data_IF_405610919326
#
_entry.id   IF_405610919326
#
_cell.length_a   1.000
_cell.length_b   1.000
_cell.length_c   1.000
_cell.angle_alpha   90.00
_cell.angle_beta   90.00
_cell.angle_gamma   90.00
#
_symmetry.space_group_name_H-M   'P 1'
#
loop_
_entity.id
_entity.type
_entity.pdbx_description
1 polymer ?
#
# COMPACT_ATOMS: atom_id res chain seq x y z
N UNK A 1 -16.14 -27.85 13.72
CA UNK A 1 -16.54 -27.19 12.78
C UNK A 1 -16.37 -27.66 11.39
N UNK A 2 -15.64 -28.99 11.49
CA UNK A 2 -14.86 -29.37 9.62
C UNK A 2 -16.49 -29.94 9.72
N UNK A 3 -17.48 -30.56 9.80
CA UNK A 3 -18.93 -31.07 9.62
C UNK A 3 -19.58 -30.08 9.54
N UNK A 4 -19.60 -28.83 9.94
CA UNK A 4 -20.26 -27.73 9.67
C UNK A 4 -20.03 -26.51 8.32
N UNK A 5 -18.80 -26.67 8.22
CA UNK A 5 -18.04 -26.13 6.80
C UNK A 5 -17.94 -27.25 5.33
N UNK A 6 -17.83 -28.59 5.64
CA UNK A 6 -17.51 -29.36 4.62
C UNK A 6 -18.65 -30.30 4.19
N UNK A 7 -19.75 -30.55 5.63
CA UNK A 7 -20.57 -31.30 5.96
C UNK A 7 -20.03 -32.96 6.00
N UNK A 8 -18.23 -32.91 6.37
CA UNK A 8 -17.85 -33.91 6.68
C UNK A 8 -17.06 -34.00 8.14
N UNK A 9 -16.66 -34.97 9.03
CA UNK A 9 -15.96 -34.48 10.34
C UNK A 9 -15.16 -35.23 10.32
N UNK A 10 -14.22 -35.69 9.09
CA UNK A 10 -12.82 -36.36 8.87
C UNK A 10 -12.00 -35.06 9.00
N UNK A 11 -11.04 -35.06 9.71
CA UNK A 11 -9.85 -34.36 9.94
C UNK A 11 -8.33 -35.21 10.09
N UNK A 12 -7.23 -34.55 9.67
CA UNK A 12 -6.27 -35.32 9.60
C UNK A 12 -5.19 -33.98 10.29
N UNK A 13 -3.84 -34.94 11.07
CA UNK A 13 -2.86 -33.48 11.41
C UNK A 13 -1.69 -33.98 10.38
N UNK A 14 -0.87 -32.03 10.56
CA UNK A 14 0.05 -31.76 9.60
C UNK A 14 0.80 -31.03 10.75
N UNK A 15 2.30 -31.16 10.51
CA UNK A 15 3.18 -30.64 11.16
C UNK A 15 2.81 -29.42 11.53
N UNK A 16 2.73 -28.63 11.98
CA UNK A 16 2.77 -27.01 12.47
C UNK A 16 4.15 -26.20 12.67
N UNK A 17 4.06 -25.46 11.63
CA UNK A 17 5.39 -24.41 12.16
C UNK A 17 5.27 -23.15 11.92
N UNK A 18 5.40 -22.92 13.30
CA UNK A 18 5.08 -21.41 13.93
C UNK A 18 5.27 -19.86 13.49
N UNK A 19 6.99 -20.08 13.14
CA UNK A 19 7.39 -19.05 12.08
C UNK A 19 7.59 -19.25 11.00
N UNK A 20 7.05 -20.06 10.33
CA UNK A 20 7.14 -20.30 9.13
C UNK A 20 7.57 -18.97 7.75
N UNK A 21 8.18 -19.24 6.60
CA UNK A 21 7.85 -17.91 5.52
C UNK A 21 7.05 -18.63 4.63
N UNK A 22 6.23 -17.94 3.83
CA UNK A 22 5.34 -18.46 3.02
C UNK A 22 6.57 -18.11 1.39
N UNK A 23 7.21 -19.33 0.91
CA UNK A 23 7.93 -18.95 -0.07
C UNK A 23 7.19 -20.16 -1.57
N UNK A 24 6.72 -19.32 -2.15
CA UNK A 24 6.37 -19.68 -3.26
C UNK A 24 6.94 -19.54 -5.03
N UNK A 25 6.82 -20.48 -6.17
CA UNK A 25 7.34 -20.62 -7.03
C UNK A 25 6.99 -20.14 -8.31
N UNK A 26 6.88 -19.75 -9.14
CA UNK A 26 6.11 -19.25 -10.15
C UNK A 26 6.59 -20.48 -11.57
N UNK A 27 5.67 -21.05 -11.61
CA UNK A 27 5.99 -22.35 -13.04
C UNK A 27 5.04 -21.48 -14.46
N UNK A 28 5.63 -21.98 -14.90
CA UNK A 28 5.09 -21.51 -16.98
C UNK A 28 5.10 -22.63 -17.23
N UNK A 29 4.49 -24.08 -18.31
CA UNK A 29 4.01 -24.98 -18.74
C UNK A 29 3.33 -24.82 -20.18
N UNK A 30 3.90 -25.16 -20.85
CA UNK A 30 3.25 -25.04 -22.87
C UNK A 30 2.68 -26.66 -22.73
N UNK A 31 1.81 -26.54 -23.79
CA UNK A 31 1.55 -28.01 -24.43
C UNK A 31 2.05 -28.97 -25.09
N UNK A 32 3.46 -29.08 -25.00
CA UNK A 32 4.66 -30.01 -25.38
C UNK A 32 5.39 -29.74 -24.76
N UNK A 33 5.12 -30.04 -23.37
CA UNK A 33 5.81 -30.72 -22.37
C UNK A 33 6.64 -30.19 -21.72
N UNK A 34 7.50 -28.63 -22.27
CA UNK A 34 8.28 -27.72 -21.63
C UNK A 34 7.67 -26.95 -20.44
N UNK A 35 8.12 -27.06 -18.86
CA UNK A 35 8.14 -25.86 -17.60
C UNK A 35 9.15 -25.89 -17.74
N UNK A 36 9.09 -24.75 -17.29
CA UNK A 36 10.14 -23.88 -16.66
C UNK A 36 9.52 -22.91 -14.97
N UNK A 37 10.59 -22.38 -14.30
CA UNK A 37 10.48 -21.58 -13.32
C UNK A 37 10.56 -20.52 -13.65
N UNK A 38 9.85 -19.05 -12.98
CA UNK A 38 10.20 -17.81 -13.23
C UNK A 38 10.79 -17.23 -11.65
N UNK A 39 11.51 -18.35 -10.95
CA UNK A 39 11.80 -17.58 -9.25
C UNK A 39 10.59 -17.64 -8.60
N UNK A 40 11.11 -17.09 -7.35
CA UNK A 40 10.53 -17.64 -6.12
C UNK A 40 9.85 -16.08 -5.83
N UNK A 41 8.94 -16.19 -4.69
CA UNK A 41 8.61 -14.98 -4.06
C UNK A 41 8.16 -15.03 -2.17
N UNK A 42 8.75 -14.19 -1.80
CA UNK A 42 8.10 -14.16 -0.29
C UNK A 42 6.66 -13.70 -0.33
N UNK A 43 5.76 -14.24 1.14
CA UNK A 43 4.23 -14.32 0.82
C UNK A 43 4.04 -13.96 2.52
N UNK A 44 5.25 -13.29 3.32
CA UNK A 44 5.25 -13.94 4.45
C UNK A 44 4.45 -13.31 5.55
N UNK A 45 4.28 -11.64 4.69
CA UNK A 45 3.44 -10.77 5.59
C UNK A 45 2.06 -11.25 5.08
N UNK A 46 1.10 -11.23 5.69
CA UNK A 46 -0.01 -12.00 5.32
C UNK A 46 -1.13 -11.58 6.82
N UNK A 47 -2.37 -11.97 6.83
CA UNK A 47 -3.47 -11.89 7.72
C UNK A 47 -4.16 -12.64 7.48
N UNK A 48 -4.66 -13.49 8.46
CA UNK A 48 -5.57 -14.61 8.17
C UNK A 48 -5.40 -15.14 6.91
N UNK A 49 -3.93 -15.28 6.63
CA UNK A 49 -4.02 -16.02 4.94
C UNK A 49 -4.08 -14.92 4.16
N UNK A 50 -4.75 -13.99 4.08
CA UNK A 50 -4.38 -12.62 3.16
C UNK A 50 -3.71 -12.21 2.98
N UNK A 51 -2.27 -12.18 2.00
CA UNK A 51 -1.14 -11.29 1.61
C UNK A 51 -1.29 -10.04 2.03
N UNK A 52 -0.26 -9.27 2.18
CA UNK A 52 0.04 -7.96 2.36
C UNK A 52 0.99 -7.52 1.66
N UNK A 53 1.23 -7.92 1.85
CA UNK A 53 3.25 -7.17 0.91
C UNK A 53 4.08 -8.40 0.40
N UNK A 54 4.21 -8.93 -0.81
CA UNK A 54 4.44 -9.84 -1.55
C UNK A 54 5.89 -9.17 -2.14
N UNK A 55 6.96 -10.14 -2.38
CA UNK A 55 8.43 -9.17 -2.76
C UNK A 55 8.99 -10.62 -3.45
N UNK A 56 9.83 -10.14 -4.51
CA UNK A 56 10.62 -11.13 -5.55
C UNK A 56 12.06 -10.79 -5.97
N UNK A 57 13.09 -11.41 -5.66
CA UNK A 57 12.96 -13.05 -5.21
C UNK A 57 12.60 -12.87 -3.28
N UNK A 58 12.71 -14.11 -2.92
CA UNK A 58 12.04 -14.47 -1.30
C UNK A 58 13.73 -14.10 -0.59
N UNK A 59 13.85 -13.07 -0.33
CA UNK A 59 15.19 -12.59 0.60
C UNK A 59 15.58 -13.41 1.64
N UNK A 60 16.84 -13.57 1.92
CA UNK A 60 17.71 -13.77 2.46
C UNK A 60 16.95 -15.92 2.80
N UNK A 61 16.72 -16.34 1.67
CA UNK A 61 16.95 -18.09 1.39
C UNK A 61 18.42 -18.55 1.02
N UNK A 62 18.38 -19.65 1.66
CA UNK A 62 19.84 -20.04 1.08
C UNK A 62 19.88 -20.57 -0.21
N UNK A 63 20.92 -20.71 -1.04
CA UNK A 63 20.98 -20.51 -2.66
C UNK A 63 20.21 -21.99 -2.93
N UNK A 64 21.33 -22.98 -2.13
CA UNK A 64 20.80 -24.19 -2.16
C UNK A 64 19.65 -25.08 -2.29
N UNK A 65 19.21 -24.36 -1.05
CA UNK A 65 17.61 -24.15 -0.57
C UNK A 65 16.60 -23.83 -1.62
N UNK A 66 17.21 -22.82 -2.21
CA UNK A 66 16.54 -22.13 -3.14
C UNK A 66 16.25 -22.67 -4.53
N UNK A 67 17.16 -23.58 -4.55
CA UNK A 67 18.10 -24.34 -6.01
C UNK A 67 16.72 -25.88 -5.73
N UNK A 68 16.80 -25.86 -4.70
CA UNK A 68 16.20 -27.49 -4.97
C UNK A 68 14.83 -27.15 -4.90
N UNK A 69 14.27 -26.11 -4.04
CA UNK A 69 12.37 -25.51 -4.23
C UNK A 69 12.15 -25.51 -5.95
N UNK A 70 12.80 -24.57 -6.77
CA UNK A 70 12.44 -24.86 -7.80
C UNK A 70 13.05 -25.66 -8.81
N UNK A 71 13.85 -26.24 -8.60
CA UNK A 71 14.01 -27.48 -9.28
C UNK A 71 12.49 -28.69 -8.85
N UNK A 72 12.19 -29.08 -7.62
CA UNK A 72 10.92 -29.41 -7.05
C UNK A 72 9.80 -28.79 -7.63
N UNK A 73 9.43 -27.42 -7.74
CA UNK A 73 8.52 -27.05 -8.21
C UNK A 73 8.26 -27.96 -9.85
N UNK A 74 9.45 -26.96 -10.71
CA UNK A 74 9.50 -27.83 -11.66
C UNK A 74 8.85 -29.43 -12.02
N UNK A 75 9.80 -30.09 -11.49
CA UNK A 75 9.43 -31.72 -11.55
C UNK A 75 7.82 -31.80 -11.12
N UNK A 76 7.29 -31.21 -9.92
CA UNK A 76 5.78 -31.67 -9.76
C UNK A 76 5.16 -31.27 -11.07
N UNK A 77 5.21 -29.53 -11.67
CA UNK A 77 4.44 -29.24 -12.55
C UNK A 77 4.89 -30.36 -14.11
N UNK A 78 5.88 -30.70 -14.43
CA UNK A 78 5.95 -31.63 -15.20
C UNK A 78 5.54 -33.26 -15.04
N UNK A 79 5.58 -33.52 -13.83
CA UNK A 79 5.04 -34.81 -13.44
C UNK A 79 3.30 -35.03 -13.84
N UNK A 80 2.73 -33.66 -13.29
CA UNK A 80 1.29 -33.88 -13.91
C UNK A 80 0.97 -32.99 -15.34
N UNK A 81 2.06 -32.88 -15.77
CA UNK A 81 1.70 -32.43 -17.61
C UNK A 81 0.90 -30.89 -17.29
N UNK A 82 1.41 -30.19 -16.76
CA UNK A 82 0.75 -28.77 -16.39
C UNK A 82 1.24 -27.83 -17.32
N UNK A 83 0.15 -26.90 -17.79
CA UNK A 83 0.14 -26.08 -18.54
C UNK A 83 -0.40 -24.61 -18.16
N UNK A 84 0.05 -23.24 -18.73
CA UNK A 84 -0.34 -22.34 -18.37
C UNK A 84 0.41 -21.73 -16.88
N UNK A 85 0.69 -20.45 -16.42
CA UNK A 85 0.77 -19.98 -15.31
C UNK A 85 0.32 -20.90 -14.59
N UNK A 86 1.54 -21.01 -13.35
CA UNK A 86 0.89 -21.79 -11.81
C UNK A 86 1.74 -21.43 -10.96
N UNK A 87 1.50 -21.37 -9.50
CA UNK A 87 2.22 -21.20 -8.43
C UNK A 87 2.33 -22.71 -7.28
N UNK A 88 3.71 -23.10 -6.75
CA UNK A 88 4.17 -23.98 -6.50
C UNK A 88 3.84 -22.80 -5.01
N UNK A 89 3.53 -23.44 -3.70
CA UNK A 89 3.19 -22.66 -2.20
C UNK A 89 3.95 -23.55 -1.00
N UNK A 90 5.31 -23.34 -0.97
CA UNK A 90 6.06 -24.06 0.30
C UNK A 90 5.55 -22.82 1.75
N UNK A 91 5.98 -23.84 2.79
CA UNK A 91 6.40 -23.33 4.26
C UNK A 91 7.77 -23.65 4.41
N UNK A 92 8.58 -21.98 4.70
CA UNK A 92 10.23 -22.65 4.90
C UNK A 92 10.21 -22.34 6.56
N UNK A 93 10.71 -23.14 7.16
CA UNK A 93 10.96 -23.10 8.31
C UNK A 93 12.44 -22.70 8.55
N UNK A 94 12.37 -21.31 8.76
CA UNK A 94 14.20 -20.93 9.07
C UNK A 94 14.98 -21.61 10.51
N UNK A 95 14.22 -21.70 11.35
CA UNK A 95 14.81 -22.60 12.49
C UNK A 95 15.61 -23.73 12.32
N UNK A 96 14.65 -24.54 11.09
CA UNK A 96 15.32 -26.00 10.65
C UNK A 96 15.90 -26.18 9.66
N UNK A 97 15.67 -25.02 8.85
CA UNK A 97 16.40 -25.08 7.15
C UNK A 97 15.63 -26.03 6.16
N UNK A 98 14.61 -26.48 6.71
CA UNK A 98 13.41 -27.61 5.82
C UNK A 98 12.63 -26.87 5.61
N UNK A 99 12.18 -27.25 4.15
CA UNK A 99 10.92 -26.32 3.07
C UNK A 99 9.63 -27.79 3.54
N UNK A 100 8.34 -27.37 3.23
CA UNK A 100 7.57 -28.21 3.02
C UNK A 100 6.54 -27.52 1.91
N UNK A 101 6.00 -28.46 1.00
CA UNK A 101 4.85 -28.46 0.07
C UNK A 101 3.82 -27.88 0.89
N UNK A 102 3.35 -26.46 0.52
CA UNK A 102 1.85 -26.75 0.85
C UNK A 102 0.77 -27.14 -0.08
N UNK A 103 0.76 -26.57 -1.26
CA UNK A 103 -0.30 -26.44 -2.38
C UNK A 103 0.23 -25.98 -3.54
N UNK A 104 -0.45 -26.29 -4.70
CA UNK A 104 -0.53 -25.56 -5.78
C UNK A 104 -1.44 -24.62 -6.27
N UNK A 105 -1.26 -23.79 -6.58
CA UNK A 105 -1.86 -22.85 -7.65
C UNK A 105 -2.08 -22.83 -8.76
N UNK A 106 -3.63 -23.55 -9.55
CA UNK A 106 -3.43 -23.84 -10.85
C UNK A 106 -3.80 -22.83 -11.61
N UNK A 107 -3.55 -21.29 -11.34
CA UNK A 107 -4.15 -20.19 -12.02
C UNK A 107 -3.03 -19.21 -11.55
N UNK A 108 -3.47 -17.99 -12.61
CA UNK A 108 -2.57 -16.81 -12.14
C UNK A 108 -2.76 -15.82 -10.65
N UNK A 109 -1.77 -15.86 -9.75
CA UNK A 109 -1.81 -15.18 -8.55
C UNK A 109 -1.56 -13.46 -8.98
N UNK A 110 -2.63 -13.12 -7.48
CA UNK A 110 -2.31 -11.33 -7.51
C UNK A 110 -1.01 -10.92 -7.81
N UNK A 111 -0.32 -11.40 -6.77
CA UNK A 111 1.01 -11.13 -6.95
C UNK A 111 2.01 -11.61 -7.83
N UNK A 112 1.63 -12.28 -9.38
CA UNK A 112 2.57 -12.77 -10.52
C UNK A 112 3.41 -11.15 -10.68
N UNK A 113 2.54 -9.81 -10.26
CA UNK A 113 3.62 -8.27 -11.19
C UNK A 113 4.91 -8.78 -10.80
N UNK A 114 5.45 -8.93 -8.88
CA UNK A 114 6.99 -8.83 -8.64
C UNK A 114 7.77 -9.74 -9.47
N UNK A 115 7.14 -10.67 -9.96
CA UNK A 115 8.09 -12.04 -10.85
C UNK A 115 8.01 -11.51 -12.30
N UNK A 116 7.12 -11.12 -12.97
CA UNK A 116 7.48 -9.91 -14.17
C UNK A 116 7.97 -8.62 -14.00
N UNK A 117 8.35 -8.28 -13.02
CA UNK A 117 8.97 -7.38 -12.64
C UNK A 117 10.94 -7.38 -12.60
N UNK A 118 10.88 -8.48 -12.16
CA UNK A 118 12.01 -9.34 -12.21
C UNK A 118 13.04 -9.83 -13.60
N UNK A 119 12.08 -10.42 -14.04
CA UNK A 119 11.94 -10.92 -15.34
C UNK A 119 11.90 -10.72 -16.80
N UNK A 120 11.04 -9.96 -16.60
CA UNK A 120 10.53 -8.97 -17.97
C UNK A 120 9.58 -10.02 -18.53
N UNK A 121 9.12 -10.90 -17.81
CA UNK A 121 8.30 -11.65 -18.63
C UNK A 121 6.85 -11.58 -18.31
N UNK A 122 5.83 -11.21 -19.36
CA UNK A 122 4.61 -11.23 -19.05
C UNK A 122 3.73 -12.14 -19.37
N UNK A 123 2.94 -12.75 -17.96
CA UNK A 123 2.52 -13.95 -17.75
C UNK A 123 1.47 -13.99 -18.18
N UNK A 124 0.71 -13.24 -18.96
CA UNK A 124 -0.88 -12.79 -18.57
C UNK A 124 -0.49 -13.19 -20.73
N UNK A 125 0.47 -12.27 -21.00
CA UNK A 125 0.38 -12.82 -22.69
C UNK A 125 0.57 -14.25 -22.69
N UNK A 126 1.91 -14.70 -22.15
CA UNK A 126 2.14 -15.93 -22.01
C UNK A 126 0.52 -17.15 -22.18
N UNK A 127 -0.07 -17.04 -21.05
CA UNK A 127 -0.95 -17.26 -21.05
C UNK A 127 -1.89 -17.69 -22.03
N UNK A 128 -1.99 -16.29 -22.81
CA UNK A 128 -2.77 -16.69 -23.94
C UNK A 128 -1.97 -17.53 -25.15
N UNK A 129 -0.74 -16.97 -25.16
CA UNK A 129 0.02 -17.91 -25.94
C UNK A 129 0.10 -19.51 -25.58
N UNK A 130 -0.16 -19.61 -25.06
CA UNK A 130 0.07 -21.13 -24.66
C UNK A 130 -1.14 -21.80 -24.54
N UNK A 131 -2.52 -20.78 -24.53
CA UNK A 131 -4.08 -21.19 -24.62
C UNK A 131 -4.46 -21.20 -26.63
N UNK A 132 -3.28 -20.45 -27.39
CA UNK A 132 -3.48 -20.92 -28.75
C UNK A 132 -2.22 -21.98 -29.51
N UNK A 133 -1.66 -22.55 -28.12
CA UNK A 133 -1.33 -23.97 -28.55
C UNK A 133 0.42 -23.53 -29.13
N UNK A 134 0.93 -22.47 -28.88
CA UNK A 134 2.22 -21.91 -29.46
C UNK A 134 3.48 -22.56 -28.02
N UNK A 135 4.47 -22.81 -28.47
CA UNK A 135 5.18 -23.46 -27.83
C UNK A 135 5.64 -22.35 -27.08
N UNK A 136 6.60 -22.38 -26.05
CA UNK A 136 7.44 -21.74 -24.97
C UNK A 136 8.92 -21.46 -25.79
N UNK A 137 8.51 -20.08 -26.46
CA UNK A 137 10.31 -19.89 -26.85
C UNK A 137 11.31 -19.67 -25.92
N UNK A 138 11.17 -19.98 -25.07
CA UNK A 138 11.74 -19.77 -23.56
C UNK A 138 12.75 -21.44 -22.89
N UNK A 139 14.02 -21.09 -22.92
CA UNK A 139 14.52 -22.19 -21.74
C UNK A 139 14.88 -21.51 -20.59
N UNK A 140 15.23 -22.54 -19.69
CA UNK A 140 15.44 -21.99 -18.43
C UNK A 140 16.34 -20.94 -18.09
N UNK A 141 17.55 -20.82 -19.06
CA UNK A 141 18.74 -20.42 -18.95
C UNK A 141 18.36 -18.80 -19.88
N UNK A 142 17.18 -19.05 -19.99
CA UNK A 142 16.98 -17.56 -21.10
C UNK A 142 16.34 -16.61 -19.70
N UNK A 143 15.70 -17.25 -19.15
CA UNK A 143 14.95 -16.33 -17.66
C UNK A 143 16.11 -15.62 -16.42
N UNK A 144 15.98 -14.54 -17.09
CA UNK A 144 16.82 -13.86 -15.91
C UNK A 144 16.54 -13.03 -14.87
N UNK A 145 17.59 -12.79 -14.13
CA UNK A 145 16.66 -12.17 -12.98
C UNK A 145 17.10 -10.81 -12.48
N UNK A 146 16.38 -9.92 -12.57
CA UNK A 146 17.08 -8.68 -12.17
C UNK A 146 16.63 -7.74 -11.02
N UNK A 147 17.54 -7.51 -10.29
CA UNK A 147 17.10 -6.45 -8.91
C UNK A 147 16.26 -6.87 -8.08
N UNK A 148 15.08 -6.45 -7.50
CA UNK A 148 13.71 -6.84 -6.37
C UNK A 148 12.85 -6.11 -6.57
N UNK A 149 11.68 -6.65 -6.57
CA UNK A 149 10.43 -5.79 -6.63
C UNK A 149 9.35 -6.35 -5.83
N UNK A 150 8.73 -5.27 -5.20
CA UNK A 150 8.16 -5.51 -3.79
C UNK A 150 6.60 -4.96 -4.46
N UNK A 151 5.67 -6.04 -4.00
CA UNK A 151 3.89 -5.57 -4.44
C UNK A 151 3.13 -5.20 -2.90
N UNK A 152 2.34 -3.89 -3.08
CA UNK A 152 2.04 -3.90 -1.97
C UNK A 152 0.37 -3.77 -2.19
N UNK A 153 -0.55 -4.95 -1.72
CA UNK A 153 -2.17 -4.98 -1.37
C UNK A 153 -2.48 -3.49 -1.44
N UNK A 154 -3.29 -2.80 -2.01
CA UNK A 154 -4.17 -1.84 -1.39
C UNK A 154 -5.68 -2.00 -1.21
N UNK A 155 -5.81 -2.15 -0.27
CA UNK A 155 -7.26 -2.25 0.37
C UNK A 155 -8.11 -1.06 0.80
N UNK A 156 -9.42 -1.15 0.74
CA UNK A 156 -10.14 -0.47 1.53
C UNK A 156 -10.64 -1.03 3.08
N UNK A 157 -9.81 -0.60 3.96
CA UNK A 157 -9.83 -1.59 5.35
C UNK A 157 -9.24 -0.40 6.13
N UNK A 158 -9.69 -0.15 7.19
CA UNK A 158 -9.05 0.41 8.46
C UNK A 158 -8.47 -0.37 9.72
N UNK A 159 -7.46 -0.76 9.26
CA UNK A 159 -6.08 -1.39 9.99
C UNK A 159 -6.34 -1.29 12.05
N UNK A 160 -6.18 -0.17 12.16
CA UNK A 160 -6.84 0.14 13.36
C UNK A 160 -8.13 0.04 14.04
N UNK A 161 -9.03 -0.43 13.32
CA UNK A 161 -10.06 -1.34 13.73
C UNK A 161 -10.36 -2.40 13.55
N UNK A 162 -9.21 -3.57 13.62
CA UNK A 162 -9.31 -4.48 13.44
C UNK A 162 -9.78 -5.25 11.74
N UNK A 163 -9.31 -3.55 10.89
CA UNK A 163 -9.42 -4.20 9.39
C UNK A 163 -10.66 -4.22 8.99
N UNK A 164 -11.47 -3.61 9.54
CA UNK A 164 -12.86 -3.32 9.14
C UNK A 164 -13.03 -2.68 7.59
N UNK A 165 -13.70 -3.69 6.85
CA UNK A 165 -14.00 -3.04 5.39
C UNK A 165 -14.43 -1.72 5.55
N UNK A 166 -14.09 -0.58 4.75
CA UNK A 166 -14.74 0.33 4.27
C UNK A 166 -15.24 0.87 3.00
N UNK A 167 -16.54 1.58 2.84
CA UNK A 167 -17.38 1.49 2.10
C UNK A 167 -17.28 3.35 1.54
N UNK A 168 -17.74 3.63 0.67
CA UNK A 168 -18.08 5.11 0.07
C UNK A 168 -17.63 5.50 -1.27
N UNK A 169 -17.46 6.68 -1.69
CA UNK A 169 -17.06 7.13 -2.94
C UNK A 169 -15.48 7.76 -3.21
N UNK A 170 -14.90 7.32 -3.94
CA UNK A 170 -13.81 7.54 -4.25
C UNK A 170 -13.93 8.69 -4.91
N UNK A 171 -13.28 9.95 -3.96
CA UNK A 171 -12.93 11.51 -4.44
C UNK A 171 -12.30 12.09 -4.72
N UNK A 172 -10.65 11.32 -4.50
CA UNK A 172 -9.60 11.67 -4.85
C UNK A 172 -8.62 9.94 -5.30
N UNK A 173 -8.39 9.59 -6.23
CA UNK A 173 -7.39 9.00 -6.60
C UNK A 173 -6.10 9.54 -7.58
N UNK A 174 -5.47 9.63 -6.82
CA UNK A 174 -3.81 10.34 -7.57
C UNK A 174 -2.90 9.37 -7.24
N UNK A 175 -2.11 8.35 -7.77
CA UNK A 175 -1.07 7.36 -7.91
C UNK A 175 -0.01 8.42 -7.42
N UNK A 176 0.92 7.91 -7.34
CA UNK A 176 2.39 8.53 -8.04
C UNK A 176 2.85 8.12 -9.07
N UNK A 177 3.54 8.88 -9.64
CA UNK A 177 4.10 8.76 -10.96
C UNK A 177 5.47 7.63 -10.89
N UNK A 178 5.64 7.08 -12.31
CA UNK A 178 6.39 6.04 -12.52
C UNK A 178 7.13 4.80 -11.42
N UNK A 179 5.58 4.29 -10.97
CA UNK A 179 5.25 2.97 -10.56
C UNK A 179 4.23 2.38 -11.17
N UNK A 180 4.35 0.96 -10.90
CA UNK A 180 3.09 0.31 -11.72
C UNK A 180 2.38 0.50 -10.91
N UNK A 181 1.05 0.55 -11.06
CA UNK A 181 -0.42 0.63 -10.46
C UNK A 181 -1.56 -0.50 -11.16
N UNK A 182 -1.47 -1.58 -10.83
CA UNK A 182 -2.91 -2.49 -11.19
C UNK A 182 -4.21 -2.13 -10.72
N UNK A 183 -5.17 -1.62 -11.19
CA UNK A 183 -5.66 -0.85 -10.26
C UNK A 183 -7.88 -1.39 -10.90
N UNK A 184 -8.12 -1.64 -9.92
CA UNK A 184 -9.74 -1.57 -10.26
C UNK A 184 -10.88 -0.53 -10.29
N UNK A 185 -9.61 0.63 -9.56
CA UNK A 185 -11.03 1.85 -9.10
C UNK A 185 -9.98 3.07 -10.15
N UNK A 186 -10.90 4.12 -9.69
CA UNK A 186 -10.36 5.10 -10.05
C UNK A 186 -11.35 6.19 -9.52
N UNK A 187 -11.02 8.00 -9.59
CA UNK A 187 -11.74 9.01 -8.47
C UNK A 187 -13.41 9.03 -9.18
N UNK A 188 -14.51 8.71 -8.69
CA UNK A 188 -15.73 8.69 -8.90
C UNK A 188 -16.38 7.57 -8.48
N UNK A 189 -15.11 5.91 -8.70
CA UNK A 189 -15.69 4.71 -8.31
C UNK A 189 -16.32 4.86 -6.54
N UNK A 190 -17.15 3.69 -6.99
CA UNK A 190 -17.70 3.26 -5.32
C UNK A 190 -17.19 1.62 -4.61
N UNK A 191 -16.74 2.45 -4.03
CA UNK A 191 -16.66 0.78 -3.25
C UNK A 191 -17.50 0.52 -1.93
N UNK A 192 -18.24 -0.80 -2.72
CA UNK A 192 -18.97 -1.30 -1.70
C UNK A 192 -19.14 -2.62 -0.71
N UNK A 193 -19.77 -3.05 -0.63
CA UNK A 193 -19.81 -4.24 0.51
C UNK A 193 -19.75 -5.74 -0.13
N UNK A 194 -19.98 -5.62 -1.70
CA UNK A 194 -20.28 -6.91 -2.72
C UNK A 194 -19.05 -7.86 -2.99
N UNK A 195 -17.85 -7.07 -3.09
CA UNK A 195 -16.61 -7.66 -3.67
C UNK A 195 -15.64 -7.59 -2.31
N UNK A 196 -14.50 -8.20 -2.62
CA UNK A 196 -13.24 -7.92 -1.66
C UNK A 196 -12.67 -6.90 -1.73
N UNK A 197 -12.00 -6.25 -0.26
CA UNK A 197 -11.53 -5.00 -0.27
C UNK A 197 -10.47 -4.28 -0.96
N UNK A 198 -10.20 -5.19 -1.70
CA UNK A 198 -8.84 -4.81 -2.04
C UNK A 198 -9.20 -4.21 -3.74
N UNK A 199 -8.55 -3.10 -4.19
CA UNK A 199 -8.59 -2.41 -5.06
C UNK A 199 -7.72 -2.03 -5.87
N UNK A 200 -6.61 -1.69 -5.48
CA UNK A 200 -5.69 -2.14 -6.37
C UNK A 200 -4.17 -2.37 -5.71
N UNK A 201 -3.07 -2.86 -6.28
CA UNK A 201 -1.83 -3.24 -6.50
C UNK A 201 -0.67 -2.51 -6.79
N UNK A 202 -0.09 -1.70 -6.06
CA UNK A 202 1.28 -0.83 -6.10
C UNK A 202 2.82 -1.98 -6.04
N UNK A 203 3.47 -2.17 -7.12
CA UNK A 203 4.38 -2.58 -7.96
C UNK A 203 5.61 -1.57 -7.80
N UNK A 204 6.46 -1.60 -7.22
CA UNK A 204 7.85 -1.07 -7.13
C UNK A 204 9.15 -2.14 -7.31
N UNK A 205 10.10 -2.06 -8.51
CA UNK A 205 11.00 -2.56 -8.81
C UNK A 205 12.35 -1.65 -8.49
N UNK A 206 13.27 -2.22 -8.33
CA UNK A 206 14.80 -1.08 -7.64
C UNK A 206 16.03 -2.72 -7.50
N UNK A 207 17.54 -2.14 -7.85
CA UNK A 207 18.65 -3.23 -8.04
C UNK A 207 18.84 -4.12 -7.07
N UNK A 208 18.07 -3.81 -5.81
CA UNK A 208 18.35 -4.24 -4.20
C UNK A 208 17.14 -4.23 -3.43
N UNK A 209 16.79 -4.54 -2.77
CA UNK A 209 15.86 -4.95 -1.41
C UNK A 209 15.42 -3.78 -1.01
N UNK A 210 16.89 -3.11 -0.53
CA UNK A 210 16.65 -1.59 -0.04
C UNK A 210 16.18 -0.57 -0.84
N UNK A 211 16.62 -0.47 -1.68
CA UNK A 211 16.02 0.10 -2.70
C UNK A 211 14.43 0.22 -2.83
N UNK A 212 13.79 -1.12 -3.17
CA UNK A 212 12.68 -1.48 -3.30
C UNK A 212 11.42 -0.91 -2.31
N UNK A 213 12.20 -0.96 -0.90
CA UNK A 213 11.81 -0.58 0.26
C UNK A 213 11.66 0.92 0.46
N UNK A 214 12.80 1.65 -0.14
CA UNK A 214 12.42 2.96 0.03
C UNK A 214 11.34 3.64 -1.02
N UNK A 215 11.65 2.84 -2.23
CA UNK A 215 10.45 3.35 -3.48
C UNK A 215 9.25 2.77 -3.10
N UNK A 216 8.69 1.93 -2.55
CA UNK A 216 7.52 1.47 -2.28
C UNK A 216 7.13 2.43 -0.72
N UNK A 217 8.14 3.03 -0.17
CA UNK A 217 7.78 4.05 0.74
C UNK A 217 7.21 5.60 0.20
N UNK A 218 8.20 5.32 -0.33
CA UNK A 218 7.98 6.80 -1.07
C UNK A 218 7.02 7.07 -1.98
N UNK A 219 6.54 5.73 -2.47
CA UNK A 219 5.17 5.87 -3.63
C UNK A 219 4.15 5.77 -2.66
N UNK A 220 3.85 4.96 -1.54
CA UNK A 220 3.24 4.83 -0.50
C UNK A 220 2.76 6.54 0.16
N UNK A 221 3.55 7.16 0.23
CA UNK A 221 3.72 8.56 0.98
C UNK A 221 3.45 9.86 -0.16
N UNK A 222 3.40 9.44 -1.55
CA UNK A 222 3.23 10.34 -2.16
C UNK A 222 1.69 9.94 -3.12
N UNK A 223 1.25 8.50 -2.70
CA UNK A 223 -0.21 7.91 -3.30
C UNK A 223 -1.40 9.07 -1.93
N UNK A 224 -2.01 9.85 -2.98
CA UNK A 224 -3.37 10.78 -2.72
C UNK A 224 -4.08 10.18 -3.35
N UNK A 225 -5.19 9.54 -1.65
CA UNK A 225 -6.84 9.17 -1.71
C UNK A 225 -7.49 9.77 -1.23
N UNK A 226 -8.68 10.15 -1.28
CA UNK A 226 -9.91 10.65 -0.94
C UNK A 226 -11.33 10.24 -1.05
N UNK A 227 -12.22 9.77 0.18
CA UNK A 227 -13.58 9.77 -0.02
C UNK A 227 -13.47 8.04 0.92
N UNK A 228 -12.62 7.61 0.71
CA UNK A 228 -12.76 6.13 1.66
C UNK A 228 -11.21 5.63 2.01
N UNK A 229 -11.38 5.32 3.52
CA UNK A 229 -10.20 5.08 4.00
C UNK A 229 -9.22 3.76 3.47
N UNK A 230 -8.19 3.56 3.59
CA UNK A 230 -7.48 2.77 2.85
C UNK A 230 -5.87 2.08 3.41
N UNK A 231 -5.86 1.09 3.75
CA UNK A 231 -4.67 0.33 4.70
C UNK A 231 -3.36 1.06 4.31
N UNK A 232 -2.91 2.20 3.59
CA UNK A 232 -1.89 2.41 2.91
C UNK A 232 -1.00 2.54 4.37
N UNK A 233 -1.06 3.15 5.10
CA UNK A 233 -0.58 3.72 6.46
C UNK A 233 0.13 2.63 7.40
N UNK A 234 -0.71 1.40 7.40
CA UNK A 234 -0.35 0.42 7.79
C UNK A 234 0.61 -0.38 7.10
N UNK A 235 0.63 -0.23 5.79
CA UNK A 235 1.37 -1.10 4.72
C UNK A 235 2.61 -0.46 5.06
N UNK A 236 2.88 1.04 4.93
CA UNK A 236 4.07 1.66 5.19
C UNK A 236 4.89 1.30 6.57
N UNK A 237 3.86 1.24 7.75
CA UNK A 237 4.72 1.09 8.82
C UNK A 237 5.28 -1.00 8.82
N UNK A 238 4.84 -1.55 8.35
CA UNK A 238 4.96 -3.04 8.10
C UNK A 238 5.93 -2.62 7.34
N UNK A 239 6.72 -2.08 5.64
CA UNK A 239 7.70 -1.75 5.00
C UNK A 239 8.83 -0.95 6.03
N UNK A 240 8.74 -0.58 6.89
CA UNK A 240 9.71 0.33 7.85
C UNK A 240 10.19 -0.29 8.86
N UNK A 241 8.94 -1.82 9.22
CA UNK A 241 9.41 -2.24 10.69
C UNK A 241 10.53 -2.83 10.25
N UNK A 242 11.66 -3.12 11.49
CA UNK A 242 12.63 -3.65 11.72
C UNK A 242 12.49 -4.87 11.76
N UNK A 243 11.30 -5.53 12.12
CA UNK A 243 11.63 -6.84 11.30
C UNK A 243 11.35 -7.92 10.11
N UNK A 244 10.61 -6.87 9.24
CA UNK A 244 10.51 -6.67 7.67
C UNK A 244 11.47 -6.74 7.45
N UNK A 245 12.79 -5.40 7.63
CA UNK A 245 13.91 -4.82 6.77
C UNK A 245 14.66 -6.46 7.18
N UNK A 246 14.74 -6.93 8.51
CA UNK A 246 15.88 -7.54 8.74
C UNK A 246 15.09 -9.45 8.70
N UNK A 247 14.59 -9.32 7.86
CA UNK A 247 14.27 -11.05 7.60
C UNK A 247 13.38 -11.37 8.39
N UNK A 248 13.58 -11.23 9.94
CA UNK A 248 12.53 -11.83 10.59
C UNK A 248 10.87 -11.98 10.66
N UNK A 249 10.93 -11.51 9.55
CA UNK A 249 8.27 -11.71 9.35
C UNK A 249 8.70 -12.73 9.21
N UNK A 250 7.04 -13.33 9.12
CA UNK A 250 6.79 -15.01 9.19
C UNK A 250 5.39 -14.56 8.98
N UNK A 251 4.57 -15.82 8.82
CA UNK A 251 3.06 -15.79 8.24
C UNK A 251 2.56 -15.67 9.74
N UNK A 252 2.62 -15.89 10.58
CA UNK A 252 2.20 -15.21 12.11
C UNK A 252 2.80 -14.39 12.87
N UNK A 253 3.53 -13.04 12.12
CA UNK A 253 4.68 -12.47 12.63
C UNK A 253 3.27 -11.09 12.97
N UNK A 254 2.24 -10.77 12.36
CA UNK A 254 1.80 -9.60 12.24
C UNK A 254 1.81 -9.26 14.28
N UNK A 255 1.05 -10.07 15.30
CA UNK A 255 1.08 -9.63 16.59
C UNK A 255 2.92 -9.55 17.29
N UNK A 256 3.71 -10.11 16.72
CA UNK A 256 4.89 -10.01 17.44
C UNK A 256 5.04 -8.28 16.66
N UNK A 257 4.91 -8.32 15.79
CA UNK A 257 5.31 -6.65 15.13
C UNK A 257 4.11 -5.45 15.68
N UNK A 258 2.94 -5.85 15.87
CA UNK A 258 2.07 -4.62 16.76
C UNK A 258 1.68 -6.13 18.42
N UNK A 259 2.33 -5.94 18.97
CA UNK A 259 2.01 -6.46 20.41
C UNK A 259 0.84 -5.73 20.69
N UNK A 260 0.33 -4.72 20.69
CA UNK A 260 -0.84 -3.97 21.40
C UNK A 260 -1.65 -3.40 20.14
N UNK A 261 -1.43 -3.85 18.99
CA UNK A 261 -2.34 -3.70 17.69
C UNK A 261 -1.26 -2.62 17.62
N UNK A 262 -2.36 -2.29 15.87
CA UNK A 262 -1.55 -1.54 15.26
C UNK A 262 -2.38 0.27 15.16
N UNK A 263 -1.85 1.38 16.03
CA UNK A 263 -2.78 2.34 15.50
C UNK A 263 -2.03 3.48 14.38
N UNK A 264 -3.54 4.14 13.65
CA UNK A 264 -3.08 5.27 13.21
C UNK A 264 -2.33 5.98 13.80
N UNK A 265 -1.02 6.56 12.63
CA UNK A 265 -0.62 7.77 13.37
C UNK A 265 -1.31 9.17 13.13
N UNK A 266 -1.27 9.84 14.22
CA UNK A 266 -1.95 11.36 14.52
C UNK A 266 -0.89 12.01 13.35
N UNK A 267 -1.69 13.09 12.62
CA UNK A 267 -0.34 13.97 11.89
C UNK A 267 0.11 14.49 12.68
N UNK A 268 1.17 15.01 12.20
CA UNK A 268 2.22 16.08 13.08
C UNK A 268 1.41 17.53 13.29
N UNK A 269 2.18 18.15 13.92
CA UNK A 269 1.78 19.91 13.96
C UNK A 269 1.97 20.14 12.79
N UNK A 270 2.84 20.59 11.66
CA UNK A 270 2.79 20.65 10.25
C UNK A 270 2.17 20.07 9.42
N UNK A 271 1.54 18.92 9.31
CA UNK A 271 0.58 18.72 8.46
C UNK A 271 -0.82 18.87 9.24
N UNK A 272 -1.11 19.42 10.40
CA UNK A 272 -2.41 19.94 10.97
C UNK A 272 -2.15 21.21 10.57
N UNK A 273 -1.24 22.11 10.59
CA UNK A 273 -1.49 23.54 10.29
C UNK A 273 -1.40 23.73 8.78
N UNK A 274 -0.90 22.98 7.93
CA UNK A 274 -1.04 22.54 6.27
C UNK A 274 -2.42 22.31 5.55
N UNK A 275 -2.96 21.50 6.44
CA UNK A 275 -4.62 21.06 6.94
C UNK A 275 -5.48 22.37 6.59
N UNK A 276 -5.34 22.88 7.82
CA UNK A 276 -6.41 24.02 8.08
C UNK A 276 -5.53 25.55 7.00
N UNK A 277 -4.31 25.16 6.84
CA UNK A 277 -4.55 26.16 6.10
C UNK A 277 -4.65 25.91 4.15
N UNK A 278 -5.33 25.38 4.02
CA UNK A 278 -5.32 24.46 2.70
C UNK A 278 -6.99 24.94 2.71
N UNK A 279 -7.66 24.37 4.08
CA UNK A 279 -9.23 25.11 4.18
C UNK A 279 -9.59 26.49 4.37
N UNK A 280 -8.60 27.11 4.96
CA UNK A 280 -8.49 28.45 4.89
C UNK A 280 -8.95 29.09 3.67
N UNK A 281 -7.77 29.00 3.27
CA UNK A 281 -8.16 29.12 1.51
C UNK A 281 -8.79 28.50 0.40
N UNK A 282 -9.24 27.50 0.40
CA UNK A 282 -10.30 27.20 -0.22
C UNK A 282 -11.86 27.52 0.33
N UNK A 283 -12.19 28.15 1.34
CA UNK A 283 -12.95 29.15 2.04
C UNK A 283 -12.70 30.65 1.89
N UNK A 284 -11.93 31.06 1.76
CA UNK A 284 -11.44 32.21 1.17
C UNK A 284 -12.61 32.70 -0.04
N UNK A 285 -12.97 34.04 0.42
CA UNK A 285 -14.41 34.09 -0.72
C UNK A 285 -13.35 34.86 -2.03
N UNK A 286 -14.16 34.32 -2.99
CA UNK A 286 -13.52 34.59 -4.65
C UNK A 286 -14.42 36.09 -5.08
N UNK A 287 -14.42 36.79 -4.22
CA UNK A 287 -14.90 37.77 -4.18
C UNK A 287 -14.51 39.29 -4.71
N UNK A 288 -15.22 39.80 -5.62
CA UNK A 288 -14.98 40.95 -6.34
C UNK A 288 -14.82 42.42 -5.08
N UNK A 289 -16.38 42.46 -3.98
CA UNK A 289 -16.23 43.14 -3.10
C UNK A 289 -15.55 43.17 -1.92
N UNK A 290 -15.07 44.72 -2.04
CA UNK A 290 -14.76 45.44 -0.65
C UNK A 290 -14.84 44.50 0.78
N UNK A 291 -15.84 43.87 0.85
CA UNK A 291 -16.16 42.89 2.03
C UNK A 291 -15.75 42.06 2.35
N UNK A 292 -15.55 41.22 1.05
CA UNK A 292 -15.29 39.88 0.50
C UNK A 292 -13.63 39.85 0.24
N UNK A 293 -12.95 40.92 0.25
CA UNK A 293 -11.46 41.32 0.47
C UNK A 293 -10.97 41.28 1.37
N UNK A 294 -11.51 41.38 2.66
CA UNK A 294 -11.61 41.98 4.18
C UNK A 294 -11.32 40.52 4.94
N UNK A 295 -11.20 39.47 4.14
CA UNK A 295 -10.55 37.85 4.35
C UNK A 295 -11.37 37.58 5.98
N UNK A 296 -10.77 37.02 6.89
CA UNK A 296 -11.37 36.65 7.89
C UNK A 296 -11.31 38.23 9.01
N UNK A 297 -11.19 39.23 8.99
CA UNK A 297 -11.49 40.13 9.21
C UNK A 297 -12.85 40.79 10.36
N UNK A 298 -12.37 40.92 11.75
CA UNK A 298 -13.93 41.28 12.79
C UNK A 298 -13.92 42.58 13.37
N UNK A 299 -15.25 42.94 13.77
CA UNK A 299 -15.06 44.38 14.65
C UNK A 299 -14.96 44.00 15.53
N UNK A 300 -14.84 42.60 16.38
CA UNK A 300 -14.83 42.39 17.91
C UNK A 300 -13.46 41.41 18.14
N UNK A 301 -12.52 41.26 16.98
CA UNK A 301 -11.35 41.12 17.11
C UNK A 301 -10.34 41.54 18.30
N UNK A 302 -9.99 41.37 19.37
CA UNK A 302 -8.80 41.59 20.52
C UNK A 302 -8.48 42.78 19.84
N UNK A 303 -8.02 44.00 20.68
CA UNK A 303 -7.39 45.04 19.95
C UNK A 303 -5.78 44.47 19.92
N UNK A 304 -5.45 44.79 18.86
CA UNK A 304 -3.84 44.25 17.95
C UNK A 304 -3.63 43.14 17.62
N UNK A 305 -5.09 42.45 16.85
CA UNK A 305 -4.87 41.16 16.24
C UNK A 305 -5.94 41.01 15.02
N UNK A 306 -5.30 41.50 13.76
CA UNK A 306 -6.21 41.22 12.59
C UNK A 306 -7.05 39.99 12.78
N UNK A 307 -7.98 39.56 12.10
CA UNK A 307 -9.00 39.05 12.36
C UNK A 307 -8.30 37.64 11.96
N UNK A 308 -8.93 36.80 13.59
CA UNK A 308 -8.18 35.11 13.29
C UNK A 308 -9.47 34.60 12.96
N UNK A 309 -9.27 33.64 11.74
CA UNK A 309 -10.61 32.70 11.82
C UNK A 309 -10.01 31.39 12.71
N UNK A 310 -11.34 30.64 13.10
CA UNK A 310 -10.82 29.84 13.73
C UNK A 310 -11.52 28.21 13.44
N UNK A 311 -10.98 27.29 13.64
CA UNK A 311 -10.65 26.08 13.15
C UNK A 311 -10.65 24.86 13.69
N UNK A 312 -11.84 24.05 13.95
CA UNK A 312 -11.72 23.05 15.25
C UNK A 312 -11.53 21.60 14.19
N UNK A 313 -10.89 21.12 15.42
CA UNK A 313 -10.68 19.75 14.69
C UNK A 313 -11.30 18.56 15.56
N UNK A 314 -11.78 17.77 15.14
CA UNK A 314 -13.21 16.76 15.51
C UNK A 314 -12.83 16.50 17.01
N UNK A 315 -11.21 16.12 17.30
CA UNK A 315 -11.01 15.46 18.47
C UNK A 315 -9.80 16.59 19.44
N UNK A 316 -10.14 17.80 19.08
CA UNK A 316 -9.65 18.75 19.62
C UNK A 316 -10.53 19.56 20.74
N UNK A 317 -10.17 20.00 21.81
CA UNK A 317 -10.59 20.86 22.86
C UNK A 317 -10.52 22.51 22.38
N UNK A 318 -9.80 22.81 21.63
CA UNK A 318 -9.22 23.97 21.56
C UNK A 318 -9.09 24.33 20.09
N UNK A 319 -9.51 25.34 19.82
CA UNK A 319 -9.32 25.77 18.33
C UNK A 319 -8.21 26.05 17.68
N UNK A 320 -7.66 25.60 16.64
CA UNK A 320 -6.63 25.85 15.32
C UNK A 320 -6.88 27.71 15.09
N UNK A 321 -6.04 28.30 15.51
CA UNK A 321 -6.52 30.08 14.89
C UNK A 321 -5.10 30.27 13.58
N UNK A 322 -5.97 30.54 12.96
CA UNK A 322 -5.34 31.01 11.36
C UNK A 322 -5.61 32.89 11.81
N UNK A 323 -4.09 33.35 11.32
CA UNK A 323 -4.22 34.71 11.12
C UNK A 323 -3.21 35.11 9.61
N UNK A 324 -3.68 35.98 8.89
CA UNK A 324 -3.20 36.30 7.83
C UNK A 324 -1.79 37.41 7.87
N UNK A 325 -0.74 37.23 7.83
CA UNK A 325 0.13 38.29 8.02
C UNK A 325 0.86 38.75 6.99
N UNK A 326 1.37 39.78 6.23
CA UNK A 326 1.58 40.27 5.40
C UNK A 326 2.65 39.02 4.73
N UNK A 327 1.82 38.75 3.24
CA UNK A 327 2.85 37.34 2.26
C UNK A 327 2.83 36.38 3.08
N UNK A 328 2.07 35.87 4.28
CA UNK A 328 2.15 34.97 5.02
C UNK A 328 0.73 34.15 5.56
N UNK A 329 0.36 32.57 5.94
CA UNK A 329 -0.43 32.48 6.78
C UNK A 329 0.19 31.83 7.62
N UNK A 330 -0.46 32.19 9.05
CA UNK A 330 -0.07 31.24 10.13
C UNK A 330 -1.04 30.42 11.01
N UNK A 331 -0.54 29.53 10.88
CA UNK A 331 -1.60 28.30 12.13
C UNK A 331 -1.55 28.36 13.47
N UNK A 332 -1.71 28.57 14.36
CA UNK A 332 -1.58 28.13 15.75
C UNK A 332 -2.28 27.33 16.28
N UNK A 333 -1.76 26.40 16.63
CA UNK A 333 -2.28 24.87 16.91
C UNK A 333 -2.30 24.88 18.87
N UNK A 334 -3.84 24.09 19.30
CA UNK A 334 -3.77 24.53 20.79
C UNK A 334 -2.42 23.81 21.77
N UNK A 335 -1.56 23.69 21.26
CA UNK A 335 -0.50 23.45 22.12
C UNK A 335 0.54 24.40 22.36
N UNK A 336 0.47 25.53 21.76
CA UNK A 336 0.90 26.65 20.61
C UNK A 336 2.47 26.54 20.03
N UNK A 337 2.26 25.19 19.44
CA UNK A 337 2.96 25.48 17.92
C UNK A 337 2.51 26.61 16.95
N UNK A 338 3.21 27.29 15.90
CA UNK A 338 3.09 28.14 15.38
C UNK A 338 3.33 27.40 13.80
N UNK A 339 2.95 27.56 12.98
CA UNK A 339 3.25 27.26 11.82
C UNK A 339 2.94 28.30 10.84
N UNK A 340 3.88 28.85 10.19
CA UNK A 340 3.83 29.53 9.04
C UNK A 340 4.32 29.38 8.06
N UNK A 341 3.37 29.80 7.05
CA UNK A 341 3.79 29.52 5.15
C UNK A 341 4.15 30.96 4.72
N UNK A 342 4.81 31.43 3.86
CA UNK A 342 5.01 32.23 3.26
C UNK A 342 4.59 31.92 1.47
N UNK A 343 3.67 32.81 1.20
CA UNK A 343 3.12 32.89 -0.09
C UNK A 343 2.53 31.41 -0.47
N UNK A 344 1.54 31.34 1.07
CA UNK A 344 0.68 29.99 0.51
C UNK A 344 -0.37 30.43 -0.69
N UNK A 345 -0.42 29.11 -1.51
CA UNK A 345 -1.32 29.52 -2.82
C UNK A 345 -1.98 27.73 -2.51
N UNK A 346 -3.57 27.94 -2.87
CA UNK A 346 -4.14 26.96 -3.24
C UNK A 346 -4.73 26.74 -4.92
N UNK A 347 -4.44 25.69 -5.09
CA UNK A 347 -4.19 25.85 -6.72
C UNK A 347 -5.46 24.29 -7.26
N UNK A 348 -6.63 24.34 -7.52
CA UNK A 348 -7.36 22.96 -7.08
C UNK A 348 -6.94 22.15 -6.25
N UNK A 349 -6.44 20.78 -6.20
CA UNK A 349 -5.71 20.13 -5.31
C UNK A 349 -4.86 20.38 -4.26
N UNK A 350 -4.18 21.30 -5.13
CA UNK A 350 -2.31 21.39 -4.75
C UNK A 350 -1.89 22.71 -4.16
N UNK A 351 -1.90 22.63 -2.66
CA UNK A 351 -1.27 23.50 -1.72
C UNK A 351 0.24 23.48 -1.65
N UNK A 352 0.58 24.64 -2.01
CA UNK A 352 1.94 25.57 -2.18
C UNK A 352 2.62 26.18 -1.49
N UNK A 353 3.65 26.53 -1.30
CA UNK A 353 4.14 27.87 -0.61
C UNK A 353 5.84 27.38 0.24
N UNK A 354 6.11 27.94 0.66
CA UNK A 354 7.58 28.02 1.92
C UNK A 354 7.21 27.87 3.26
N UNK A 355 8.01 27.07 4.03
CA UNK A 355 7.86 27.09 5.41
C UNK A 355 9.63 27.19 5.80
N UNK A 356 9.76 27.83 6.39
CA UNK A 356 11.74 27.95 7.08
C UNK A 356 12.09 28.53 5.70
N UNK A 357 11.78 29.26 4.68
CA UNK A 357 12.15 29.33 3.46
C UNK A 357 12.29 28.04 2.54
N UNK A 358 11.93 26.77 3.31
CA UNK A 358 12.29 25.96 2.24
C UNK A 358 10.34 25.68 1.39
N UNK A 359 10.68 25.70 0.09
CA UNK A 359 9.64 25.68 -0.92
C UNK A 359 8.98 24.00 -0.92
N UNK A 360 7.55 24.12 -0.55
CA UNK A 360 6.54 23.13 -0.31
C UNK A 360 5.41 23.19 -1.56
N UNK A 361 5.51 21.79 -1.66
CA UNK A 361 4.30 21.57 -2.68
C UNK A 361 3.15 20.32 -2.19
N UNK A 362 2.12 20.36 -1.67
CA UNK A 362 1.18 19.15 -1.51
C UNK A 362 -0.29 18.73 -2.06
N UNK A 363 -0.48 17.73 -2.01
CA UNK A 363 -1.72 17.55 -2.59
C UNK A 363 -2.51 17.96 -0.96
N UNK A 364 -3.64 18.57 -1.50
CA UNK A 364 -4.95 18.89 -0.28
C UNK A 364 -5.65 19.16 -0.92
N UNK A 365 -6.53 17.67 -1.00
CA UNK A 365 -8.02 17.80 -1.68
C UNK A 365 -8.63 18.02 -0.39
N UNK A 366 -9.95 18.76 -0.48
CA UNK A 366 -11.02 19.17 0.64
C UNK A 366 -12.36 18.53 0.31
N UNK A 367 -12.71 18.13 0.96
CA UNK A 367 -14.32 17.73 0.64
C UNK A 367 -15.42 17.84 1.66
N UNK A 368 -16.30 18.41 1.55
CA UNK A 368 -17.84 18.71 2.46
C UNK A 368 -17.85 16.42 3.19
N UNK A 369 -17.80 16.67 4.72
CA UNK A 369 -18.08 15.23 5.07
C UNK A 369 -19.54 15.93 6.04
N UNK A 370 -20.85 15.94 5.33
CA UNK A 370 -22.20 16.47 6.44
C UNK A 370 -21.76 17.68 6.64
N UNK A 371 -21.54 18.03 8.07
CA UNK A 371 -21.76 19.28 8.80
C UNK A 371 -19.68 19.60 8.96
N UNK A 372 -18.93 18.49 8.34
CA UNK A 372 -17.58 19.00 8.98
C UNK A 372 -17.00 19.57 7.39
N UNK A 373 -15.59 19.72 7.10
CA UNK A 373 -14.70 19.34 6.37
C UNK A 373 -13.50 17.95 6.40
N UNK A 374 -13.36 17.79 5.34
CA UNK A 374 -12.36 16.34 5.53
C UNK A 374 -10.97 16.98 4.86
N UNK A 375 -9.70 17.09 5.32
CA UNK A 375 -8.84 17.68 4.41
C UNK A 375 -8.10 16.68 4.52
N UNK A 376 -7.46 15.94 3.09
CA UNK A 376 -6.52 15.11 2.94
C UNK A 376 -5.50 15.49 2.28
N UNK A 377 -4.18 15.37 3.04
CA UNK A 377 -2.70 16.21 2.80
C UNK A 377 -1.92 14.41 2.28
#
# INVERSE_FOLDING_TARGET
EAKGAFGDAAVFLERYAPRARHVEVQVLGDSHGTVLHLGDRDCSLQRNHQKLIEEAPAADLPEALRDDMLSAAVRLAQSIGYRSAGTVEYLYDPASGEYYFLEMNTRLQVEHPVTEAITGIDLVEWQLRIARGETLALTQSDVQFDGHAIEVRIAAENPAENFRPETGRITLWAPPAGVRLDSGVAAGSVVGHHYDSMLAKLIVHAPDRAGAIRQAVAAIDAFAVGGVGLNLSYQRALLTHADFQAFRHHTSGLPDMFPEGWAQPTPDARDTGLAVMALHLHLAPAGASPWESLGSWRLTAPAGRPGAASYWATSADEPIRMSDVPGALAAVLPDGQNIEAEAPALTGDRLSGRIDGVPFSRVAHIERAGHHWRVHL
#
